data_IF_129250995347
#
_entry.id   IF_129250995347
#
_cell.length_a   1.000
_cell.length_b   1.000
_cell.length_c   1.000
_cell.angle_alpha   90.00
_cell.angle_beta   90.00
_cell.angle_gamma   90.00
#
_symmetry.space_group_name_H-M   'P 1'
#
loop_
_entity.id
_entity.type
_entity.pdbx_description
1 polymer ?
#
# COMPACT_ATOMS: atom_id res chain seq x y z
N UNK A 1 3.83 15.55 5.20
CA UNK A 1 2.72 14.58 5.54
C UNK A 1 1.46 15.30 4.97
N UNK A 2 0.11 14.28 3.99
CA UNK A 2 -0.43 15.34 4.04
C UNK A 2 -1.91 14.00 3.61
N UNK A 3 -3.26 13.72 4.17
CA UNK A 3 -4.05 12.94 3.94
C UNK A 3 -5.46 13.21 3.10
N UNK A 4 -5.38 12.45 1.89
CA UNK A 4 -6.92 13.28 1.44
C UNK A 4 -7.64 12.00 1.41
N UNK A 5 -9.15 12.50 1.50
CA UNK A 5 -10.07 11.54 1.34
C UNK A 5 -10.81 11.44 -0.31
N UNK A 6 -11.14 10.59 -0.67
CA UNK A 6 -12.25 10.74 -2.24
C UNK A 6 -11.07 10.98 -3.35
N UNK A 7 -9.90 10.32 -3.20
CA UNK A 7 -8.76 10.44 -3.98
C UNK A 7 -9.42 10.26 -5.70
N UNK A 8 -9.99 9.23 -5.96
CA UNK A 8 -10.55 8.96 -7.02
C UNK A 8 -11.90 9.52 -7.11
N UNK A 9 -12.71 9.61 -8.21
CA UNK A 9 -14.07 9.06 -8.36
C UNK A 9 -14.42 7.49 -8.27
N UNK A 10 -15.53 7.81 -7.68
CA UNK A 10 -15.95 6.16 -7.13
C UNK A 10 -16.23 5.29 -8.10
N UNK A 11 -16.62 5.30 -9.50
CA UNK A 11 -16.34 4.94 -10.30
C UNK A 11 -15.02 4.23 -10.78
N UNK A 12 -14.01 5.33 -10.75
CA UNK A 12 -12.69 4.56 -11.11
C UNK A 12 -11.89 4.13 -9.88
N UNK A 13 -12.27 4.35 -8.43
CA UNK A 13 -11.90 3.60 -7.71
C UNK A 13 -12.68 1.68 -7.48
N UNK A 14 -13.96 1.86 -7.76
CA UNK A 14 -14.61 0.65 -7.76
C UNK A 14 -14.48 -0.86 -8.62
N UNK A 15 -13.60 0.89 -9.93
CA UNK A 15 -13.19 -0.41 -10.71
C UNK A 15 -11.73 -0.69 -10.61
N UNK A 16 -10.97 -0.31 -9.78
CA UNK A 16 -9.69 -1.21 -9.59
C UNK A 16 -10.10 -2.11 -8.16
N UNK A 17 -10.77 -1.85 -7.38
CA UNK A 17 -11.35 -2.95 -6.42
C UNK A 17 -11.74 -3.99 -7.04
N UNK A 18 -12.25 -3.59 -7.97
CA UNK A 18 -13.16 -5.11 -8.55
C UNK A 18 -12.25 -5.74 -9.37
N UNK A 19 -11.39 -5.16 -10.20
CA UNK A 19 -10.37 -5.63 -11.09
C UNK A 19 -9.01 -6.36 -10.27
N UNK A 20 -8.92 -6.10 -8.75
CA UNK A 20 -8.14 -6.54 -8.00
C UNK A 20 -7.94 -7.37 -7.08
N UNK A 21 -9.04 -6.64 -6.02
CA UNK A 21 -9.79 -6.80 -4.89
C UNK A 21 -10.56 -8.06 -4.63
N UNK A 22 -11.09 -7.89 -5.38
CA UNK A 22 -12.76 -8.61 -5.45
C UNK A 22 -12.96 -9.69 -6.74
N UNK A 23 -11.44 -9.78 -7.40
CA UNK A 23 -10.79 -10.48 -8.47
C UNK A 23 -10.21 -11.99 -7.91
N UNK A 24 -10.93 -13.00 -7.63
CA UNK A 24 -10.33 -14.40 -7.69
C UNK A 24 -8.87 -14.65 -8.21
N UNK A 25 -8.94 -14.31 -9.63
CA UNK A 25 -8.07 -14.60 -10.50
C UNK A 25 -6.75 -13.98 -10.36
N UNK A 26 -7.02 -12.61 -9.37
CA UNK A 26 -5.73 -11.54 -9.57
C UNK A 26 -4.48 -12.45 -8.89
N UNK A 27 -3.60 -12.14 -9.44
CA UNK A 27 -2.30 -13.22 -8.79
C UNK A 27 -1.84 -12.37 -7.41
N UNK A 28 -1.54 -13.35 -6.97
CA UNK A 28 -0.63 -12.85 -5.68
C UNK A 28 0.32 -13.52 -5.24
N UNK A 29 1.55 -12.92 -4.85
CA UNK A 29 3.07 -13.84 -4.47
C UNK A 29 2.56 -13.78 -3.38
N UNK A 30 3.03 -15.16 -2.35
CA UNK A 30 3.29 -14.95 -1.14
C UNK A 30 4.85 -14.25 -0.46
N UNK A 31 4.84 -13.16 0.38
CA UNK A 31 5.92 -13.26 0.47
C UNK A 31 6.21 -13.30 2.02
N UNK A 32 7.56 -14.18 2.42
CA UNK A 32 7.04 -14.76 3.72
C UNK A 32 8.13 -14.29 4.54
N UNK A 33 8.84 -12.91 4.23
CA UNK A 33 9.61 -12.52 5.32
C UNK A 33 9.14 -10.80 5.08
N UNK A 34 8.31 -10.53 5.66
CA UNK A 34 7.53 -9.64 5.96
C UNK A 34 8.48 -8.11 5.33
N UNK A 35 7.70 -6.84 5.59
CA UNK A 35 8.84 -5.92 5.25
C UNK A 35 9.99 -5.67 5.36
N UNK A 36 10.74 -6.65 6.34
CA UNK A 36 12.55 -6.33 6.30
C UNK A 36 13.04 -7.54 7.24
N UNK A 37 12.32 -8.11 7.72
CA UNK A 37 13.02 -9.17 9.14
C UNK A 37 13.08 -10.54 8.69
N UNK A 38 14.02 -11.13 8.24
CA UNK A 38 14.00 -12.65 7.64
C UNK A 38 13.42 -13.04 8.96
N UNK A 39 12.82 -14.30 8.95
CA UNK A 39 11.87 -15.00 10.06
C UNK A 39 11.31 -14.26 11.45
N UNK A 40 10.85 -13.28 11.26
CA UNK A 40 9.74 -12.68 11.87
C UNK A 40 8.44 -13.63 11.95
N UNK A 41 8.25 -14.46 10.72
CA UNK A 41 6.92 -15.37 10.87
C UNK A 41 5.76 -14.56 10.35
N UNK A 42 5.64 -13.33 9.42
CA UNK A 42 4.49 -12.40 9.29
C UNK A 42 4.65 -12.47 7.56
N UNK A 43 3.68 -13.16 7.22
CA UNK A 43 3.23 -13.54 5.65
C UNK A 43 2.55 -12.21 5.29
N UNK A 44 2.52 -11.81 3.76
CA UNK A 44 1.71 -10.50 3.46
C UNK A 44 1.57 -11.54 1.55
N UNK A 45 0.90 -10.85 1.29
CA UNK A 45 0.27 -11.48 -0.04
C UNK A 45 0.85 -9.62 -0.88
N UNK A 46 1.55 -10.20 -1.78
CA UNK A 46 1.63 -9.19 -2.90
C UNK A 46 1.62 -8.97 -4.12
N UNK A 47 0.90 -8.08 -4.62
CA UNK A 47 1.56 -8.20 -6.10
C UNK A 47 1.98 -6.89 -6.35
N UNK A 48 2.90 -7.20 -7.33
CA UNK A 48 4.08 -5.86 -8.05
C UNK A 48 3.72 -4.87 -9.45
N UNK A 49 2.82 -3.88 -9.41
CA UNK A 49 2.44 -3.30 -10.59
C UNK A 49 3.78 -2.72 -11.68
N UNK A 50 4.64 -2.23 -10.76
CA UNK A 50 5.89 -1.90 -10.98
C UNK A 50 7.04 -1.72 -10.12
N UNK A 51 8.34 -1.95 -10.69
CA UNK A 51 9.40 -2.12 -10.30
C UNK A 51 10.35 -0.86 -10.42
N UNK A 52 11.95 -0.63 -9.90
CA UNK A 52 12.75 0.15 -10.87
C UNK A 52 12.89 -0.49 -12.21
N UNK A 53 12.82 -1.68 -12.68
CA UNK A 53 13.37 -1.79 -13.73
C UNK A 53 12.46 -2.27 -14.88
N UNK A 54 10.93 -1.72 -14.50
CA UNK A 54 9.46 -1.32 -15.47
C UNK A 54 8.39 -2.13 -14.89
N UNK A 55 7.48 -2.33 -15.55
CA UNK A 55 5.94 -2.32 -15.84
C UNK A 55 6.28 -3.91 -15.66
N UNK A 56 5.59 -4.36 -14.48
CA UNK A 56 5.42 -6.13 -13.61
C UNK A 56 4.12 -6.42 -14.03
N UNK A 57 3.45 -6.06 -14.05
CA UNK A 57 1.94 -6.43 -14.11
C UNK A 57 1.13 -6.00 -15.92
N UNK A 58 0.30 -6.74 -16.42
CA UNK A 58 -0.68 -6.60 -17.17
C UNK A 58 -1.70 -5.55 -16.62
N UNK A 59 -2.01 -5.86 -15.11
CA UNK A 59 -3.09 -4.71 -14.46
C UNK A 59 -2.35 -3.10 -14.57
N UNK A 60 -1.41 -3.16 -14.43
CA UNK A 60 -0.64 -1.47 -14.11
C UNK A 60 -1.43 -0.27 -15.30
N UNK A 61 -2.10 -0.62 -15.99
CA UNK A 61 -3.04 0.39 -16.21
C UNK A 61 -4.38 0.78 -15.59
N UNK A 62 -4.43 -0.47 -14.85
CA UNK A 62 -5.74 0.43 -13.80
C UNK A 62 -5.19 1.40 -13.26
N UNK A 63 -4.23 1.44 -12.47
CA UNK A 63 -4.12 2.69 -11.62
C UNK A 63 -3.05 3.97 -12.65
N UNK A 64 -3.45 3.83 -14.09
CA UNK A 64 -3.35 5.22 -14.71
C UNK A 64 -3.77 6.31 -14.34
N UNK A 65 -5.30 6.85 -13.82
CA UNK A 65 -5.99 7.57 -13.20
C UNK A 65 -5.17 8.20 -12.08
N UNK A 66 -4.68 7.25 -11.05
CA UNK A 66 -4.41 7.43 -9.90
C UNK A 66 -3.03 8.45 -9.73
N UNK A 67 -2.28 7.87 -11.18
CA UNK A 67 -0.91 7.98 -11.12
C UNK A 67 -0.90 9.26 -11.55
N UNK A 68 -1.71 9.74 -12.33
CA UNK A 68 -2.37 11.35 -13.03
C UNK A 68 -2.73 12.23 -11.73
N UNK A 69 -3.61 11.66 -10.72
CA UNK A 69 -3.94 12.48 -9.86
C UNK A 69 -2.75 12.75 -9.19
N UNK A 70 -1.55 11.90 -8.84
CA UNK A 70 -0.35 12.47 -8.16
C UNK A 70 0.67 12.90 -8.74
N UNK A 71 0.33 13.06 -9.82
CA UNK A 71 1.66 13.80 -10.66
C UNK A 71 3.02 13.43 -10.92
N UNK A 72 2.62 12.34 -10.75
CA UNK A 72 3.80 11.20 -10.89
C UNK A 72 4.70 11.72 -12.68
N UNK A 73 5.92 11.77 -11.89
CA UNK A 73 6.85 11.99 -13.50
C UNK A 73 7.75 10.98 -13.70
N UNK A 74 8.55 10.26 -12.33
CA UNK A 74 9.12 8.84 -12.12
C UNK A 74 8.46 8.45 -11.52
N UNK A 75 7.82 6.99 -11.87
CA UNK A 75 7.61 5.41 -10.77
C UNK A 75 8.63 5.13 -10.62
N UNK A 76 9.30 4.91 -9.51
CA UNK A 76 10.00 4.37 -8.70
C UNK A 76 9.24 2.93 -8.68
N UNK A 77 8.12 2.42 -7.86
CA UNK A 77 7.74 1.09 -7.31
C UNK A 77 6.21 1.50 -7.23
N UNK A 78 5.66 0.52 -7.45
CA UNK A 78 4.09 0.45 -7.29
C UNK A 78 3.75 -1.47 -6.63
N UNK A 79 3.26 -1.07 -5.57
CA UNK A 79 2.84 -2.55 -5.21
C UNK A 79 1.46 -2.48 -4.39
N UNK A 80 1.22 -3.63 -4.63
CA UNK A 80 -0.35 -3.97 -3.65
C UNK A 80 0.01 -5.08 -2.59
N UNK A 81 -0.62 -4.91 -1.40
CA UNK A 81 -0.31 -5.78 -0.38
C UNK A 81 -1.53 -5.81 0.40
N UNK A 82 -1.45 -7.22 0.37
CA UNK A 82 -2.68 -7.76 1.28
C UNK A 82 -2.50 -8.41 2.47
N UNK A 83 -3.14 -8.17 3.53
CA UNK A 83 -2.99 -8.66 5.07
C UNK A 83 -4.38 -9.59 5.70
N UNK A 84 -4.06 -10.13 6.18
CA UNK A 84 -5.06 -11.34 6.56
C UNK A 84 -5.23 -10.47 7.75
N UNK A 85 -7.04 -10.18 8.80
CA UNK A 85 -7.43 -10.10 9.34
C UNK A 85 -6.80 -11.35 10.48
N UNK A 86 -6.48 -10.69 11.90
CA UNK A 86 -6.02 -11.06 12.92
C UNK A 86 -7.23 -11.39 14.50
N UNK A 87 -6.78 -12.24 15.10
CA UNK A 87 -8.25 -12.39 15.89
C UNK A 87 -8.42 -11.48 16.79
N UNK A 88 -7.33 -11.27 17.20
CA UNK A 88 -7.73 -10.79 18.94
C UNK A 88 -6.55 -9.12 18.91
N UNK A 89 -5.21 -8.80 18.39
CA UNK A 89 -4.59 -8.17 18.85
C UNK A 89 -3.33 -7.29 17.27
N UNK A 90 -3.70 -5.89 17.29
CA UNK A 90 -2.91 -5.28 15.83
C UNK A 90 -1.43 -6.00 15.95
N UNK A 91 -1.20 -6.56 14.84
CA UNK A 91 0.17 -6.85 14.08
C UNK A 91 1.15 -5.77 13.88
N UNK A 92 2.02 -5.67 14.78
CA UNK A 92 2.61 -4.29 14.47
C UNK A 92 4.35 -4.85 13.39
N UNK A 93 4.25 -4.05 12.54
CA UNK A 93 5.61 -4.31 11.67
C UNK A 93 6.39 -3.70 12.18
N UNK A 94 8.59 -3.62 11.98
CA UNK A 94 9.09 -2.97 12.24
C UNK A 94 9.07 -1.26 11.64
N UNK A 95 9.21 -0.55 12.64
CA UNK A 95 9.40 0.75 11.09
C UNK A 95 10.37 0.83 10.25
N UNK A 96 10.13 1.59 9.16
CA UNK A 96 11.40 0.93 7.90
C UNK A 96 10.84 2.62 7.12
N UNK A 97 11.69 2.73 6.29
CA UNK A 97 11.81 3.33 4.94
C UNK A 97 11.70 2.06 3.95
N UNK A 98 11.11 2.64 3.00
CA UNK A 98 10.82 1.57 1.27
C UNK A 98 11.59 1.64 0.66
N UNK A 99 12.57 2.19 0.35
CA UNK A 99 14.12 2.45 0.14
C UNK A 99 14.91 3.56 1.19
N UNK A 100 16.30 2.60 1.06
CA UNK A 100 17.33 3.11 1.84
C UNK A 100 18.59 3.33 0.75
N UNK A 101 18.32 3.05 -0.17
CA UNK A 101 19.36 2.87 -1.51
C UNK A 101 19.11 4.26 -2.14
N UNK A 102 17.72 4.41 -2.52
CA UNK A 102 17.53 5.29 -3.39
C UNK A 102 18.41 6.81 -2.99
N UNK A 103 19.47 7.50 -3.81
CA UNK A 103 19.93 8.60 -3.15
C UNK A 103 19.08 10.41 -3.89
N UNK A 104 17.93 9.78 -4.34
CA UNK A 104 16.99 11.30 -4.86
C UNK A 104 16.23 11.17 -3.92
N UNK A 105 15.62 12.50 -4.10
CA UNK A 105 13.99 13.01 -2.94
C UNK A 105 12.63 12.02 -4.00
N UNK A 106 12.14 11.30 -3.13
CA UNK A 106 11.12 10.51 -3.72
C UNK A 106 10.04 10.91 -2.43
N UNK A 107 8.59 10.91 -3.05
CA UNK A 107 7.48 10.71 -2.33
C UNK A 107 6.92 9.31 -2.31
N UNK A 108 6.32 8.59 -0.90
CA UNK A 108 5.95 7.88 -0.52
C UNK A 108 3.87 7.86 -0.47
N UNK A 109 3.23 7.16 -1.49
CA UNK A 109 2.04 7.30 -0.81
C UNK A 109 1.27 5.77 -0.37
N UNK A 110 0.41 6.00 0.41
CA UNK A 110 -0.49 4.66 0.91
C UNK A 110 -1.34 4.84 0.71
N UNK A 111 -2.42 4.03 -0.32
CA UNK A 111 -3.33 4.11 -0.68
C UNK A 111 -4.58 2.99 -0.45
N UNK A 112 -5.69 3.26 -0.03
CA UNK A 112 -6.14 1.91 0.81
C UNK A 112 -7.13 2.11 0.25
N UNK A 113 -8.04 0.75 -0.08
CA UNK A 113 -8.56 -0.29 -1.19
C UNK A 113 -9.64 -0.52 -0.87
N UNK A 114 -9.97 -0.62 1.15
CA UNK A 114 -11.08 -0.93 1.76
C UNK A 114 -10.82 -0.35 3.65
N UNK A 115 -12.32 -0.51 3.98
CA UNK A 115 -12.11 0.76 5.16
C UNK A 115 -11.99 -0.85 6.37
N UNK A 116 -10.91 -0.69 7.59
CA UNK A 116 -10.84 -1.60 8.46
C UNK A 116 -10.32 -0.64 9.35
N UNK A 117 -10.03 -1.26 10.86
CA UNK A 117 -9.74 -0.74 11.66
C UNK A 117 -7.95 -1.15 11.42
N UNK A 118 -7.35 -1.51 10.71
CA UNK A 118 -5.88 -1.48 10.50
C UNK A 118 -5.10 0.48 9.98
N UNK A 119 -4.13 0.24 10.44
CA UNK A 119 -3.91 1.71 10.29
C UNK A 119 -2.44 1.62 9.54
N UNK A 120 -2.15 2.57 9.55
CA UNK A 120 -0.06 3.20 9.38
C UNK A 120 0.18 3.59 10.18
N UNK A 121 1.10 3.47 10.27
CA UNK A 121 1.77 4.24 12.10
C UNK A 121 3.26 4.86 11.38
N UNK A 122 3.39 6.00 11.89
CA UNK A 122 4.36 6.74 11.70
C UNK A 122 5.25 6.64 13.15
N UNK A 123 6.76 7.28 12.88
CA UNK A 123 7.72 7.17 14.04
C UNK A 123 7.54 8.35 15.59
N UNK A 124 6.31 9.43 14.82
CA UNK A 124 6.52 10.51 15.59
C UNK A 124 4.96 9.95 16.31
N UNK A 125 4.34 9.10 16.17
CA UNK A 125 3.01 8.35 16.66
C UNK A 125 2.04 8.97 15.83
N UNK A 126 1.79 9.44 14.99
CA UNK A 126 0.68 9.68 13.89
C UNK A 126 0.48 8.90 13.49
N UNK A 127 -1.09 7.87 13.66
CA UNK A 127 -1.82 7.24 12.74
C UNK A 127 -2.72 7.73 11.85
N UNK A 128 -3.03 7.03 10.70
CA UNK A 128 -3.33 6.97 9.72
C UNK A 128 -4.43 5.76 9.55
N UNK A 129 -5.80 5.99 9.96
CA UNK A 129 -7.00 4.77 9.66
C UNK A 129 -7.01 4.19 8.09
N UNK A 130 -7.55 3.04 7.82
CA UNK A 130 -7.57 2.33 6.43
C UNK A 130 -8.67 2.68 6.62
N UNK A 131 -9.05 3.80 5.26
CA UNK A 131 -10.24 3.88 5.27
C UNK A 131 -10.45 4.07 3.50
N UNK A 132 -11.35 3.18 2.91
CA UNK A 132 -11.35 3.23 1.37
C UNK A 132 -11.33 4.34 0.91
N UNK A 133 -10.50 4.59 -0.57
CA UNK A 133 -10.58 5.37 -1.19
C UNK A 133 -9.62 6.83 -0.39
N UNK A 134 -9.08 6.05 0.39
CA UNK A 134 -8.23 7.12 1.17
C UNK A 134 -6.37 7.42 1.28
N UNK A 135 -6.16 8.16 0.87
CA UNK A 135 -4.41 8.54 0.67
C UNK A 135 -4.00 8.97 1.51
N UNK A 136 -2.21 9.03 2.12
CA UNK A 136 -1.85 9.05 2.94
C UNK A 136 -0.24 9.60 2.15
N UNK A 137 0.23 10.94 1.79
CA UNK A 137 1.27 11.49 0.83
C UNK A 137 2.17 11.96 2.16
N UNK A 138 3.36 11.39 1.58
CA UNK A 138 4.78 11.62 2.88
C UNK A 138 5.92 11.51 1.85
N UNK A 139 6.99 11.94 3.10
CA UNK A 139 8.56 12.30 2.27
C UNK A 139 9.10 10.42 2.34
N UNK A 140 9.79 10.34 1.12
CA UNK A 140 9.76 8.95 1.13
C UNK A 140 10.83 8.38 2.34
N UNK A 141 11.54 9.44 2.86
CA UNK A 141 12.69 9.15 4.18
C UNK A 141 11.66 8.84 5.16
N UNK A 142 10.57 9.50 5.57
CA UNK A 142 9.64 8.76 6.83
C UNK A 142 9.82 7.46 7.36
N UNK A 143 10.06 7.70 8.22
CA UNK A 143 9.98 6.10 8.85
C UNK A 143 8.50 5.70 9.21
N UNK A 144 7.57 4.97 8.93
CA UNK A 144 6.47 4.39 9.28
C UNK A 144 6.24 2.46 8.91
N UNK A 145 5.06 2.04 9.45
CA UNK A 145 4.78 0.75 10.23
C UNK A 145 3.47 0.57 9.60
N UNK A 146 3.14 -0.54 9.22
CA UNK A 146 1.54 -0.88 9.24
C UNK A 146 0.87 -1.85 10.02
N UNK A 147 -0.08 -1.47 11.02
CA UNK A 147 -0.32 -2.65 11.79
C UNK A 147 -2.02 -3.45 10.84
N UNK A 148 -2.12 -4.96 11.86
CA UNK A 148 -3.11 -5.59 11.06
C UNK A 148 -4.38 -4.82 11.21
N UNK A 149 -5.41 -5.35 10.63
CA UNK A 149 -6.71 -5.41 11.36
C UNK A 149 -7.58 -6.62 11.94
N UNK A 150 -8.26 -6.27 12.65
CA UNK A 150 -8.89 -7.36 13.90
C UNK A 150 -10.32 -6.83 13.45
N UNK A 151 -10.96 -5.91 13.20
CA UNK A 151 -12.26 -5.87 12.53
C UNK A 151 -12.52 -5.87 10.93
N UNK A 152 -13.94 -5.47 10.52
CA UNK A 152 -14.24 -5.61 9.06
C UNK A 152 -13.78 -6.61 8.17
N UNK A 153 -13.87 -6.25 7.19
CA UNK A 153 -13.10 -7.98 6.09
C UNK A 153 -12.37 -8.39 6.24
N UNK A 154 -12.14 -9.67 5.92
CA UNK A 154 -11.18 -10.60 6.11
C UNK A 154 -9.83 -10.33 5.65
N UNK A 155 -9.35 -9.49 4.77
CA UNK A 155 -8.42 -8.74 4.05
C UNK A 155 -8.34 -7.21 4.31
N UNK A 156 -7.11 -7.11 4.51
CA UNK A 156 -6.68 -5.49 4.14
C UNK A 156 -5.72 -5.07 2.66
N UNK A 157 -6.50 -4.16 2.04
CA UNK A 157 -5.52 -3.68 0.93
C UNK A 157 -4.86 -2.94 1.02
N UNK A 158 -4.08 -2.59 0.46
CA UNK A 158 -2.96 -0.93 0.24
C UNK A 158 -2.48 -0.95 -0.81
N UNK A 159 -2.45 -0.06 -1.38
CA UNK A 159 -1.25 0.40 -2.68
C UNK A 159 0.03 1.34 -1.90
N UNK A 160 1.45 0.65 -2.34
CA UNK A 160 2.34 1.64 -1.54
C UNK A 160 2.76 1.85 -3.08
N UNK A 161 3.00 3.23 -2.99
CA UNK A 161 3.39 3.83 -4.34
C UNK A 161 4.72 4.64 -4.23
N UNK A 162 5.63 4.69 -4.77
CA UNK A 162 6.83 5.47 -4.74
C UNK A 162 6.99 6.19 -5.91
N UNK A 163 7.54 7.71 -5.77
CA UNK A 163 7.81 8.59 -7.14
C UNK A 163 8.36 9.43 -7.07
N UNK A 164 8.77 10.21 -7.69
CA UNK A 164 9.34 11.51 -8.04
C UNK A 164 8.85 12.30 -8.97
#
# INVERSE_FOLDING_TARGET
>A
MEIIDNVLSEKTFNNIVNYTCNNNDFPWNLVQNGVSVAGDGKYQFVHEFRSETGVMSPYNYLLRNLYLRLGVNTLWRCKMNLKIKTKKTHVFYPFHQDFTSLQVPFTTVVFYLNTNNGYTLFEDGTKVDSVANRMVMFNGNTKHTSASHTEGDRFRFVLNINFS
#
